data_IF_073090798415
#
_entry.id   IF_073090798415
#
_cell.length_a   1.000
_cell.length_b   1.000
_cell.length_c   1.000
_cell.angle_alpha   90.00
_cell.angle_beta   90.00
_cell.angle_gamma   90.00
#
_symmetry.space_group_name_H-M   'P 1'
#
loop_
_entity.id
_entity.type
_entity.pdbx_description
1 polymer ?
#
# COMPACT_ATOMS: atom_id res chain seq x y z
N UNK A 1 4.43 34.44 -24.25
CA UNK A 1 4.99 33.11 -24.11
C UNK A 1 5.06 33.07 -22.78
N UNK A 2 4.37 32.23 -22.38
CA UNK A 2 4.18 32.14 -20.32
C UNK A 2 5.39 31.04 -20.04
N UNK A 3 6.50 31.48 -19.65
CA UNK A 3 7.39 31.01 -19.08
C UNK A 3 6.89 30.75 -17.20
N UNK A 4 6.26 29.94 -17.09
CA UNK A 4 6.19 29.43 -15.43
C UNK A 4 6.35 28.23 -15.14
N UNK A 5 7.81 28.15 -14.02
CA UNK A 5 7.75 27.31 -13.84
C UNK A 5 7.31 26.70 -12.11
N UNK A 6 6.04 26.17 -12.45
CA UNK A 6 5.14 25.71 -11.24
C UNK A 6 5.62 24.47 -10.46
N UNK A 7 6.21 24.68 -9.49
CA UNK A 7 6.71 23.88 -8.53
C UNK A 7 5.89 22.06 -8.79
N UNK A 8 7.07 21.23 -9.15
CA UNK A 8 5.96 19.42 -9.20
C UNK A 8 5.45 19.18 -8.12
N UNK A 9 4.10 19.20 -7.90
CA UNK A 9 3.79 18.56 -6.52
C UNK A 9 5.03 17.58 -5.86
N UNK A 10 4.86 16.96 -4.93
CA UNK A 10 5.34 15.86 -4.27
C UNK A 10 4.53 14.94 -4.84
N UNK A 11 4.62 13.73 -4.68
CA UNK A 11 3.72 12.48 -4.87
C UNK A 11 3.43 12.22 -3.70
N UNK A 12 2.36 12.33 -3.45
CA UNK A 12 1.46 11.53 -2.61
C UNK A 12 2.18 10.11 -1.89
N UNK A 13 3.09 10.48 -0.89
CA UNK A 13 2.83 8.15 -0.53
C UNK A 13 2.29 8.38 0.37
N UNK A 14 1.03 7.24 0.19
CA UNK A 14 0.12 7.14 0.97
C UNK A 14 0.93 5.82 1.51
N UNK A 15 0.72 5.30 2.86
CA UNK A 15 1.06 3.97 3.55
C UNK A 15 0.12 2.76 2.83
N UNK A 16 0.90 2.83 1.76
CA UNK A 16 -0.28 1.73 1.05
C UNK A 16 -0.22 0.20 1.48
N UNK A 17 1.09 -0.74 2.08
CA UNK A 17 0.82 -1.76 2.52
C UNK A 17 -0.30 -2.20 3.52
N UNK A 18 -0.24 -0.78 4.80
CA UNK A 18 -0.78 -0.85 5.96
C UNK A 18 -2.50 -0.60 5.40
N UNK A 19 -2.86 -0.40 4.32
CA UNK A 19 -4.15 -0.45 3.95
C UNK A 19 -4.74 -1.62 3.36
N UNK A 20 -3.82 -2.05 2.70
CA UNK A 20 -4.40 -3.69 2.15
C UNK A 20 -4.04 -4.45 3.32
N UNK A 21 -3.61 -4.40 4.49
CA UNK A 21 -3.39 -5.35 5.57
C UNK A 21 -4.43 -4.70 6.30
N UNK A 22 -5.17 -3.74 6.56
CA UNK A 22 -6.16 -3.49 7.20
C UNK A 22 -7.31 -4.33 6.85
N UNK A 23 -7.76 -3.83 5.42
CA UNK A 23 -8.94 -4.26 4.78
C UNK A 23 -9.26 -5.69 4.48
N UNK A 24 -7.69 -6.46 4.91
CA UNK A 24 -7.50 -7.82 4.39
C UNK A 24 -7.77 -8.49 5.99
N UNK A 25 -7.25 -7.54 7.16
CA UNK A 25 -7.46 -8.26 8.79
C UNK A 25 -9.33 -8.10 8.60
N UNK A 26 -10.08 -6.84 8.59
CA UNK A 26 -11.26 -6.69 8.81
C UNK A 26 -12.02 -7.75 8.60
N UNK A 27 -12.06 -8.68 7.26
CA UNK A 27 -12.61 -9.45 6.88
C UNK A 27 -12.42 -10.75 7.36
N UNK A 28 -11.09 -10.74 8.25
CA UNK A 28 -10.72 -12.22 9.04
C UNK A 28 -11.21 -12.01 10.28
N UNK A 29 -11.16 -10.64 10.95
CA UNK A 29 -11.86 -10.67 12.06
C UNK A 29 -13.88 -10.68 11.69
N UNK A 30 -14.05 -10.36 11.13
CA UNK A 30 -15.59 -10.30 10.51
C UNK A 30 -15.90 -11.88 10.73
N UNK A 31 -15.03 -12.41 9.72
CA UNK A 31 -15.42 -14.14 9.73
C UNK A 31 -15.23 -15.01 10.96
N UNK A 32 -14.31 -14.09 11.92
CA UNK A 32 -13.97 -15.26 13.04
C UNK A 32 -15.73 -14.37 14.14
N UNK A 33 -16.17 -13.47 14.18
CA UNK A 33 -16.90 -12.81 14.74
C UNK A 33 -18.25 -13.66 14.26
N UNK A 34 -18.48 -13.76 13.01
CA UNK A 34 -19.37 -14.55 12.28
C UNK A 34 -19.66 -16.04 12.69
N UNK A 35 -18.18 -16.55 12.84
CA UNK A 35 -18.06 -18.28 13.11
C UNK A 35 -18.61 -18.64 14.52
N UNK A 36 -17.84 -17.30 15.78
CA UNK A 36 -18.30 -17.45 16.56
C UNK A 36 -20.12 -16.87 17.32
N UNK A 37 -20.57 -16.63 15.86
CA UNK A 37 -21.92 -15.84 15.91
C UNK A 37 -22.49 -16.95 15.89
N UNK A 38 -22.09 -18.35 15.08
CA UNK A 38 -23.38 -18.94 14.52
C UNK A 38 -23.80 -18.91 12.91
N UNK A 39 -23.31 -17.50 12.00
CA UNK A 39 -23.73 -16.80 11.33
C UNK A 39 -24.00 -17.76 10.11
N UNK A 40 -25.06 -17.53 9.07
CA UNK A 40 -24.95 -18.55 7.89
C UNK A 40 -23.84 -18.18 7.06
N UNK A 41 -23.67 -19.31 6.36
CA UNK A 41 -22.47 -19.85 5.72
C UNK A 41 -21.91 -18.72 4.61
N UNK A 42 -23.55 -17.98 4.18
CA UNK A 42 -23.08 -17.20 2.92
C UNK A 42 -22.22 -16.34 3.44
N UNK A 43 -22.30 -15.83 4.42
CA UNK A 43 -21.46 -14.76 5.48
C UNK A 43 -20.11 -14.98 5.65
N UNK A 44 -19.77 -16.51 6.12
CA UNK A 44 -18.23 -17.19 5.69
C UNK A 44 -17.64 -16.93 4.68
N UNK A 45 -18.10 -16.99 3.14
CA UNK A 45 -18.09 -17.57 1.83
C UNK A 45 -17.49 -15.88 1.79
N UNK A 46 -18.39 -14.82 2.15
CA UNK A 46 -18.13 -13.35 1.96
C UNK A 46 -16.55 -12.96 2.53
N UNK A 47 -16.54 -13.40 3.82
CA UNK A 47 -15.11 -12.97 4.71
C UNK A 47 -13.87 -14.14 4.26
N UNK A 48 -14.46 -15.19 3.59
CA UNK A 48 -13.01 -16.02 2.94
C UNK A 48 -13.10 -15.36 1.47
N UNK A 49 -13.54 -15.09 0.67
CA UNK A 49 -13.47 -14.41 -0.72
C UNK A 49 -12.75 -13.15 -0.09
N UNK A 50 -13.13 -12.05 0.53
CA UNK A 50 -12.41 -11.04 0.81
C UNK A 50 -11.51 -11.11 0.88
N UNK A 51 -10.82 -12.35 1.90
CA UNK A 51 -9.43 -12.56 2.37
C UNK A 51 -8.95 -13.04 1.53
N UNK A 52 -9.23 -13.69 0.92
CA UNK A 52 -8.14 -14.24 -0.65
C UNK A 52 -8.37 -13.54 -1.37
N UNK A 53 -8.96 -12.58 -2.12
CA UNK A 53 -9.03 -11.29 -2.80
C UNK A 53 -7.97 -10.29 -1.94
N UNK A 54 -8.12 -10.29 -0.99
CA UNK A 54 -7.00 -9.11 0.08
C UNK A 54 -5.72 -9.83 0.23
N UNK A 55 -5.15 -11.17 -0.65
CA UNK A 55 -3.54 -11.24 -0.71
C UNK A 55 -3.21 -11.01 -2.11
N UNK A 56 -3.81 -11.18 -3.37
CA UNK A 56 -3.30 -10.40 -4.82
C UNK A 56 -3.20 -9.05 -4.35
N UNK A 57 -3.76 -7.81 -3.88
CA UNK A 57 -3.80 -6.41 -3.09
C UNK A 57 -2.71 -6.37 -2.70
N UNK A 58 -2.29 -6.95 -1.56
CA UNK A 58 -0.86 -6.71 -0.51
C UNK A 58 0.11 -7.04 -1.26
N UNK A 59 0.20 -8.44 -2.47
CA UNK A 59 1.39 -8.57 -3.40
C UNK A 59 1.45 -7.81 -4.06
N UNK A 60 0.71 -6.79 -4.70
CA UNK A 60 0.94 -6.06 -5.65
C UNK A 60 1.35 -5.08 -4.81
N UNK A 61 0.86 -4.46 -3.87
CA UNK A 61 1.11 -3.51 -3.25
C UNK A 61 2.95 -3.61 -2.61
N UNK A 62 3.25 -4.96 -1.97
CA UNK A 62 4.30 -5.01 -1.59
C UNK A 62 5.42 -4.84 -2.85
N UNK A 63 5.32 -5.61 -3.96
CA UNK A 63 5.67 -5.19 -5.24
C UNK A 63 6.00 -3.71 -5.27
N UNK A 64 5.03 -3.24 -5.36
CA UNK A 64 4.71 -1.30 -6.05
C UNK A 64 5.71 -0.77 -5.32
N UNK A 65 5.65 -1.34 -3.82
CA UNK A 65 6.53 -0.18 -3.19
C UNK A 65 8.26 -0.75 -2.72
N UNK A 66 8.92 -2.02 -3.12
CA UNK A 66 9.87 -2.57 -3.56
C UNK A 66 9.86 -1.99 -4.64
N UNK A 67 9.90 -1.52 -5.62
CA UNK A 67 9.65 -0.66 -6.71
C UNK A 67 10.09 0.60 -6.09
N UNK A 68 9.30 1.42 -6.13
CA UNK A 68 9.35 2.86 -5.17
C UNK A 68 10.36 3.03 -4.31
N UNK A 69 11.02 1.91 -3.53
CA UNK A 69 12.23 1.92 -2.49
C UNK A 69 13.59 1.99 -3.50
N UNK A 70 13.57 1.53 -4.47
CA UNK A 70 14.49 0.94 -5.47
C UNK A 70 14.50 2.52 -6.40
N UNK A 71 13.61 2.96 -6.77
CA UNK A 71 13.66 4.55 -7.77
C UNK A 71 14.04 5.24 -6.53
N UNK A 72 13.96 5.54 -5.19
CA UNK A 72 14.36 6.56 -4.84
C UNK A 72 16.15 6.66 -4.26
N UNK A 73 16.55 5.41 -4.37
CA UNK A 73 17.72 4.92 -4.25
C UNK A 73 19.01 5.08 -5.02
N UNK A 74 18.09 5.57 -6.46
CA UNK A 74 18.47 5.79 -7.77
C UNK A 74 18.86 7.56 -8.27
N UNK A 75 17.30 8.07 -7.84
CA UNK A 75 17.26 9.65 -7.68
C UNK A 75 18.03 10.50 -6.70
N UNK A 76 18.94 10.00 -5.76
CA UNK A 76 19.41 10.24 -4.70
C UNK A 76 20.88 9.69 -4.63
N UNK A 77 22.02 10.16 -5.98
CA UNK A 77 23.27 10.23 -5.20
C UNK A 77 23.67 11.29 -4.70
N UNK A 78 23.96 11.09 -3.43
CA UNK A 78 24.31 11.91 -2.25
C UNK A 78 25.28 13.14 -3.00
N UNK A 79 24.56 14.33 -3.02
CA UNK A 79 25.13 15.69 -3.94
C UNK A 79 26.07 16.07 -2.64
N UNK A 80 27.49 16.08 -2.84
CA UNK A 80 28.25 16.55 -1.73
C UNK A 80 28.96 17.38 -2.59
N UNK A 81 28.74 18.75 -1.63
CA UNK A 81 29.03 20.01 -1.89
C UNK A 81 30.97 19.78 -1.58
N UNK A 82 31.53 19.56 -2.36
CA UNK A 82 33.15 20.15 -2.12
C UNK A 82 32.76 21.19 -1.93
N UNK A 83 33.05 21.98 -0.59
CA UNK A 83 33.72 23.44 -0.55
C UNK A 83 34.93 23.70 -1.02
N UNK A 84 35.33 24.16 -1.96
CA UNK A 84 36.84 24.06 -1.99
C UNK A 84 37.50 25.89 -1.68
N UNK A 85 38.13 25.34 -0.49
CA UNK A 85 38.99 26.50 -0.20
C UNK A 85 39.13 27.42 -0.80
#
# INVERSE_FOLDING_TARGET
>A
MVTGTKPRPEPLDPPMVPFALAGTAAFVVAGVILLLAGAPESWLWTCLAGTLCGIPGLLTMLRHDANRRRRRALSHPEFTVTETA
#
